data_IF_300588379470
#
_entry.id   IF_300588379470
#
_cell.length_a   1.000
_cell.length_b   1.000
_cell.length_c   1.000
_cell.angle_alpha   90.00
_cell.angle_beta   90.00
_cell.angle_gamma   90.00
#
_symmetry.space_group_name_H-M   'P 1'
#
loop_
_entity.id
_entity.type
_entity.pdbx_description
1 polymer ?
#
# COMPACT_ATOMS: atom_id res chain seq x y z
N UNK A 1 20.11 -20.21 -21.99
CA UNK A 1 19.96 -18.53 -21.91
C UNK A 1 20.94 -18.06 -20.68
N UNK A 2 21.81 -17.17 -21.29
CA UNK A 2 22.61 -16.60 -20.41
C UNK A 2 22.25 -15.79 -19.81
N UNK A 3 22.06 -15.57 -18.45
CA UNK A 3 21.93 -15.29 -16.87
C UNK A 3 22.20 -13.90 -17.19
N UNK A 4 21.54 -13.10 -17.51
CA UNK A 4 22.87 -11.13 -17.76
C UNK A 4 22.52 -10.69 -16.46
N UNK A 5 23.86 -10.96 -15.93
CA UNK A 5 23.99 -10.24 -14.22
C UNK A 5 23.34 -8.90 -14.12
N UNK A 6 22.36 -8.57 -13.04
CA UNK A 6 22.29 -7.07 -12.85
C UNK A 6 23.15 -5.71 -12.88
N UNK A 7 22.98 -4.95 -13.63
CA UNK A 7 23.78 -3.80 -13.72
C UNK A 7 23.27 -3.56 -12.52
N UNK A 8 24.62 -2.54 -12.11
CA UNK A 8 24.74 -1.57 -10.41
C UNK A 8 23.63 -0.70 -10.58
N UNK A 9 23.24 -0.66 -11.47
CA UNK A 9 22.22 0.79 -11.55
C UNK A 9 20.57 0.10 -11.06
N UNK A 10 20.86 -1.41 -11.27
CA UNK A 10 19.82 -2.07 -11.58
C UNK A 10 19.44 -2.64 -9.50
N UNK A 11 21.10 -3.04 -9.73
CA UNK A 11 21.00 -3.59 -8.09
C UNK A 11 20.62 -2.36 -7.02
N UNK A 12 21.26 -0.99 -6.61
CA UNK A 12 21.06 0.21 -6.45
C UNK A 12 19.23 0.52 -6.02
N UNK A 13 18.52 0.11 -7.16
CA UNK A 13 17.02 -0.20 -7.54
C UNK A 13 16.47 -0.93 -6.99
N UNK A 14 17.08 -2.52 -6.82
CA UNK A 14 16.59 -3.77 -6.00
C UNK A 14 16.79 -3.38 -4.53
N UNK A 15 17.73 -2.35 -4.12
CA UNK A 15 18.63 -1.84 -2.94
C UNK A 15 16.91 -0.88 -2.01
N UNK A 16 17.25 0.19 -2.63
CA UNK A 16 15.94 1.18 -2.68
C UNK A 16 14.57 0.42 -2.58
N UNK A 17 14.35 -0.30 -3.46
CA UNK A 17 13.27 -1.10 -3.07
C UNK A 17 12.79 -2.12 -1.67
N UNK A 18 13.66 -2.88 -1.72
CA UNK A 18 14.06 -3.23 -0.26
C UNK A 18 13.90 -2.65 0.59
N UNK A 19 14.07 -1.63 0.99
CA UNK A 19 14.34 -0.68 2.10
C UNK A 19 12.77 0.11 1.92
N UNK A 20 11.93 0.51 0.65
CA UNK A 20 10.65 1.16 0.75
C UNK A 20 9.49 -0.37 1.20
N UNK A 21 9.94 -1.78 1.00
CA UNK A 21 8.97 -2.58 1.37
C UNK A 21 9.47 -2.85 2.58
N UNK A 22 10.40 -3.16 3.13
CA UNK A 22 10.63 -3.58 4.59
C UNK A 22 10.56 -2.47 5.69
N UNK A 23 11.27 -1.24 5.34
CA UNK A 23 11.17 0.12 6.01
C UNK A 23 10.12 0.45 7.08
N UNK A 24 10.15 1.49 8.24
CA UNK A 24 9.36 1.19 9.10
C UNK A 24 7.80 1.16 8.51
N UNK A 25 7.44 0.83 9.14
CA UNK A 25 5.62 0.89 8.95
C UNK A 25 4.86 2.22 9.32
N UNK A 26 3.77 2.48 8.83
CA UNK A 26 3.08 3.87 8.87
C UNK A 26 3.10 4.32 10.06
N UNK A 27 2.85 3.61 11.21
CA UNK A 27 2.87 3.83 12.48
C UNK A 27 4.06 4.83 13.25
N UNK A 28 5.18 4.37 12.99
CA UNK A 28 6.33 5.09 13.08
C UNK A 28 6.42 6.19 12.01
N UNK A 29 6.84 5.98 10.98
CA UNK A 29 6.30 7.25 10.17
C UNK A 29 5.76 8.54 10.73
N UNK A 30 4.76 8.14 11.14
CA UNK A 30 3.52 8.96 11.51
C UNK A 30 3.68 9.43 13.05
N UNK A 31 4.92 8.78 14.05
CA UNK A 31 5.12 8.63 15.18
C UNK A 31 6.71 9.86 14.83
N UNK A 32 7.27 9.33 14.27
CA UNK A 32 8.48 10.65 13.51
C UNK A 32 7.97 11.99 13.22
N UNK A 33 6.99 11.93 12.41
CA UNK A 33 6.23 13.16 11.64
C UNK A 33 5.60 13.84 12.53
N UNK A 34 5.29 13.43 14.03
CA UNK A 34 3.95 14.01 14.97
C UNK A 34 4.28 14.10 16.35
N UNK A 35 5.45 13.27 16.45
CA UNK A 35 6.17 13.06 18.05
C UNK A 35 5.01 12.03 19.35
N UNK A 36 4.36 11.90 18.43
CA UNK A 36 3.08 11.08 19.13
C UNK A 36 3.09 9.73 19.32
N UNK A 37 3.19 8.57 19.85
CA UNK A 37 3.56 7.10 19.68
C UNK A 37 1.75 6.89 19.55
N UNK A 38 2.02 5.91 18.61
CA UNK A 38 0.76 5.65 17.26
C UNK A 38 0.26 4.21 18.71
N UNK A 39 1.21 3.70 18.78
CA UNK A 39 0.72 2.27 20.05
C UNK A 39 -0.27 3.12 21.25
N UNK A 40 0.44 4.10 21.60
CA UNK A 40 -0.33 4.86 22.92
C UNK A 40 -1.28 5.07 22.23
N UNK A 41 -1.85 5.88 21.16
CA UNK A 41 -2.94 6.35 20.15
C UNK A 41 -3.70 5.57 19.98
N UNK A 42 -3.42 3.89 19.59
CA UNK A 42 -4.04 3.20 19.28
C UNK A 42 -4.92 2.46 21.00
N UNK A 43 -3.91 2.51 21.74
CA UNK A 43 -4.50 1.96 22.99
C UNK A 43 -5.63 2.83 24.15
N UNK A 44 -5.72 4.56 23.20
CA UNK A 44 -6.80 5.00 23.36
C UNK A 44 -8.45 4.80 22.65
N UNK A 45 -8.09 4.31 22.12
CA UNK A 45 -9.16 3.82 20.57
C UNK A 45 -10.39 3.07 21.79
N UNK A 46 -11.49 3.50 21.76
CA UNK A 46 -12.34 2.55 22.24
C UNK A 46 -13.00 0.71 21.59
N UNK A 47 -12.95 0.22 21.94
CA UNK A 47 -13.39 -1.55 21.17
C UNK A 47 -14.19 -1.49 20.30
N UNK A 48 -15.19 -0.31 20.36
CA UNK A 48 -16.44 0.01 19.61
C UNK A 48 -16.02 0.59 17.88
N UNK A 49 -14.78 1.10 17.96
CA UNK A 49 -13.90 1.53 16.73
C UNK A 49 -13.65 0.30 15.84
N UNK A 50 -13.47 -0.46 16.00
CA UNK A 50 -13.11 -2.16 15.12
C UNK A 50 -14.01 -2.33 14.03
N UNK A 51 -15.03 -2.32 14.42
CA UNK A 51 -16.44 -3.22 13.35
C UNK A 51 -16.60 -1.59 12.66
N UNK A 52 -16.39 -0.31 12.82
CA UNK A 52 -16.78 1.00 11.69
C UNK A 52 -15.32 0.94 11.24
N UNK A 53 -14.14 1.07 11.65
CA UNK A 53 -13.16 0.58 10.56
C UNK A 53 -12.83 -0.20 9.65
N UNK A 54 -13.03 -1.51 10.32
CA UNK A 54 -12.92 -2.82 9.17
C UNK A 54 -14.20 -2.61 8.50
N UNK A 55 -15.42 -1.90 8.14
CA UNK A 55 -16.05 -2.01 7.79
C UNK A 55 -15.74 -0.87 6.56
N UNK A 56 -15.30 0.47 7.19
CA UNK A 56 -14.88 1.17 6.43
C UNK A 56 -13.67 0.85 4.96
N UNK A 57 -12.32 0.20 5.62
CA UNK A 57 -11.66 -0.22 5.09
C UNK A 57 -12.43 -1.33 4.27
N UNK A 58 -13.29 -2.00 4.13
CA UNK A 58 -13.80 -2.87 3.32
C UNK A 58 -14.68 -2.23 2.29
N UNK A 59 -15.23 -1.69 2.48
CA UNK A 59 -15.92 -0.52 1.76
C UNK A 59 -15.09 0.38 0.51
N UNK A 60 -13.88 1.00 1.22
CA UNK A 60 -12.77 1.45 0.17
C UNK A 60 -12.28 0.33 -0.68
N UNK A 61 -11.38 -0.54 -0.11
CA UNK A 61 -10.92 -1.58 -0.73
C UNK A 61 -12.04 -2.10 -2.20
N UNK A 62 -13.42 -2.42 -1.56
CA UNK A 62 -14.50 -2.53 -2.94
C UNK A 62 -14.61 -1.36 -3.58
N UNK A 63 -14.22 -0.33 -2.98
CA UNK A 63 -14.38 0.87 -4.41
C UNK A 63 -13.05 0.89 -5.22
N UNK A 64 -11.94 0.72 -4.57
CA UNK A 64 -10.82 0.75 -5.42
C UNK A 64 -10.93 -0.58 -5.92
N UNK A 65 -11.29 -1.56 -5.84
CA UNK A 65 -11.59 -2.90 -6.88
C UNK A 65 -12.44 -2.41 -7.84
N UNK A 66 -13.48 -2.00 -8.10
CA UNK A 66 -14.10 -1.69 -9.30
C UNK A 66 -13.88 -0.22 -10.17
N UNK A 67 -12.61 0.84 -9.47
CA UNK A 67 -12.05 1.46 -10.20
C UNK A 67 -10.68 0.38 -10.94
N UNK A 68 -9.92 -0.19 -10.36
CA UNK A 68 -9.07 -0.79 -10.43
C UNK A 68 -9.47 -1.96 -12.14
N UNK A 69 -10.69 -2.47 -11.78
CA UNK A 69 -11.54 -3.04 -12.93
C UNK A 69 -11.64 -2.48 -14.26
N UNK A 70 -12.50 -1.09 -13.63
CA UNK A 70 -13.04 -0.61 -15.04
C UNK A 70 -12.33 0.47 -15.63
N UNK A 71 -11.56 1.59 -14.78
CA UNK A 71 -11.09 2.73 -15.02
C UNK A 71 -9.70 3.07 -15.18
N UNK A 72 -8.76 2.48 -14.40
CA UNK A 72 -7.08 2.33 -14.17
C UNK A 72 -6.94 2.27 -15.99
N UNK A 73 -7.39 1.70 -17.04
CA UNK A 73 -7.05 1.90 -18.12
C UNK A 73 -6.16 2.93 -18.16
N UNK A 74 -7.22 3.85 -18.60
CA UNK A 74 -6.89 5.75 -19.01
C UNK A 74 -6.22 6.15 -17.82
N UNK A 75 -6.25 5.66 -16.96
CA UNK A 75 -5.12 6.96 -15.79
C UNK A 75 -3.77 7.53 -17.15
N UNK A 76 -3.94 8.85 -16.52
CA UNK A 76 -3.01 9.57 -17.32
C UNK A 76 -1.44 9.36 -16.31
N UNK A 77 -0.32 8.96 -17.11
CA UNK A 77 1.22 9.05 -15.94
C UNK A 77 1.91 10.10 -15.90
N UNK A 78 2.48 10.51 -15.20
CA UNK A 78 3.16 11.42 -15.23
C UNK A 78 3.80 11.84 -13.44
N UNK A 79 5.01 12.48 -13.35
CA UNK A 79 5.51 13.09 -11.82
C UNK A 79 4.30 13.92 -11.79
N UNK A 80 3.79 14.63 -12.21
CA UNK A 80 2.78 15.86 -12.07
C UNK A 80 1.41 14.83 -11.55
N UNK A 81 1.12 13.76 -11.55
CA UNK A 81 -0.37 13.17 -11.36
C UNK A 81 0.23 13.29 -9.65
N UNK A 82 1.37 12.63 -9.29
CA UNK A 82 1.64 12.08 -7.73
C UNK A 82 1.61 13.97 -6.89
N UNK A 83 1.72 14.73 -7.65
CA UNK A 83 1.76 15.90 -6.09
C UNK A 83 0.38 16.40 -6.58
N UNK A 84 -0.65 16.33 -7.45
CA UNK A 84 -1.88 16.33 -7.77
C UNK A 84 -2.75 15.52 -6.58
N UNK A 85 -1.92 14.62 -6.59
CA UNK A 85 -2.74 13.01 -5.60
C UNK A 85 -2.76 13.39 -3.98
N UNK A 86 -1.37 14.01 -4.11
CA UNK A 86 -1.19 14.13 -2.54
C UNK A 86 -1.68 15.27 -2.22
N UNK A 87 -1.53 16.00 -3.06
CA UNK A 87 -2.83 17.61 -2.56
C UNK A 87 -4.41 17.62 -2.25
N UNK A 88 -4.69 16.78 -3.37
CA UNK A 88 -6.13 16.18 -3.01
C UNK A 88 -6.11 14.71 -1.58
N UNK A 89 -5.63 14.43 -1.44
CA UNK A 89 -5.61 13.65 -0.71
C UNK A 89 -5.39 14.52 0.96
N UNK A 90 -4.26 15.72 1.27
CA UNK A 90 -4.25 16.03 2.14
C UNK A 90 -5.09 17.14 2.32
N UNK A 91 -6.01 17.42 1.12
CA UNK A 91 -7.42 18.43 1.43
C UNK A 91 -8.85 17.85 1.95
N UNK A 92 -8.98 16.22 1.46
CA UNK A 92 -9.68 15.91 2.17
C UNK A 92 -9.80 15.06 3.58
N UNK A 93 -8.10 15.31 3.98
CA UNK A 93 -8.27 14.28 5.33
C UNK A 93 -8.09 16.19 6.30
N UNK A 94 -7.89 17.59 6.03
CA UNK A 94 -8.54 18.17 6.76
C UNK A 94 -9.72 18.74 6.65
N UNK A 95 -10.82 17.74 5.95
CA UNK A 95 -12.04 17.77 6.63
C UNK A 95 -11.99 16.60 7.41
N UNK A 96 -11.72 15.74 7.18
CA UNK A 96 -11.91 14.62 8.03
C UNK A 96 -11.84 14.20 9.23
N UNK A 97 -10.88 14.98 9.73
CA UNK A 97 -9.96 15.35 11.37
C UNK A 97 -11.35 16.26 11.82
N UNK A 98 -12.00 16.79 11.46
CA UNK A 98 -12.85 17.76 11.97
C UNK A 98 -14.63 16.86 12.75
N UNK A 99 -15.09 16.26 11.99
CA UNK A 99 -15.99 15.37 12.02
C UNK A 99 -16.31 14.18 12.79
N UNK A 100 -15.52 13.16 12.68
CA UNK A 100 -15.28 11.87 13.63
C UNK A 100 -15.36 10.50 12.57
N UNK A 101 -15.60 9.87 13.68
CA UNK A 101 -15.73 8.17 12.43
C UNK A 101 -16.89 8.58 11.50
N UNK A 102 -18.12 9.56 11.43
CA UNK A 102 -18.99 8.72 10.69
C UNK A 102 -18.47 9.49 9.30
N UNK A 103 -17.47 10.60 9.07
CA UNK A 103 -16.62 11.04 7.96
C UNK A 103 -15.55 10.22 7.58
N UNK A 104 -15.01 9.09 8.35
CA UNK A 104 -14.82 7.71 7.37
C UNK A 104 -14.96 7.07 6.65
N UNK A 105 -16.71 6.69 6.80
CA UNK A 105 -17.18 6.34 5.97
C UNK A 105 -17.08 6.84 4.16
N UNK A 106 -16.62 7.96 4.57
CA UNK A 106 -17.17 8.36 2.99
C UNK A 106 -15.41 9.24 2.52
N UNK A 107 -14.55 9.75 3.57
CA UNK A 107 -13.12 10.09 3.39
C UNK A 107 -12.48 8.76 2.99
N UNK A 108 -12.36 7.72 3.44
CA UNK A 108 -11.61 6.54 2.75
C UNK A 108 -11.65 5.90 1.96
N UNK A 109 -12.80 5.74 1.05
CA UNK A 109 -13.52 5.16 0.08
C UNK A 109 -12.49 5.84 -1.25
N UNK A 110 -12.74 7.91 -1.08
CA UNK A 110 -12.11 9.22 -1.99
C UNK A 110 -10.78 8.81 -1.86
N UNK A 111 -9.99 8.54 -0.58
CA UNK A 111 -8.53 8.63 -0.60
C UNK A 111 -8.09 7.73 -1.07
N UNK A 112 -8.43 6.48 -0.61
CA UNK A 112 -7.99 5.32 -1.20
C UNK A 112 -8.53 5.27 -2.81
N UNK A 113 -9.23 5.70 -3.44
CA UNK A 113 -9.22 5.52 -4.95
C UNK A 113 -8.42 6.91 -5.57
N UNK A 114 -7.93 7.94 -4.91
CA UNK A 114 -7.04 8.69 -5.39
C UNK A 114 -5.54 7.99 -5.24
N UNK A 115 -5.54 7.44 -4.23
CA UNK A 115 -4.26 6.62 -3.62
C UNK A 115 -3.99 5.30 -4.66
N UNK A 116 -5.33 4.44 -4.98
CA UNK A 116 -5.04 3.73 -6.10
C UNK A 116 -4.62 4.47 -7.76
N UNK A 117 -4.91 5.57 -8.16
CA UNK A 117 -4.65 6.28 -9.26
C UNK A 117 -3.16 6.49 -9.00
N UNK A 118 -2.86 7.03 -7.77
CA UNK A 118 -1.28 7.38 -8.05
C UNK A 118 -0.48 6.29 -8.04
N UNK A 119 -0.76 4.92 -7.53
CA UNK A 119 -0.14 3.43 -7.62
C UNK A 119 -0.74 3.54 -8.95
N UNK A 120 -1.34 3.47 -9.68
CA UNK A 120 -1.47 2.95 -11.12
C UNK A 120 -0.67 3.90 -11.82
N UNK A 121 -0.44 4.77 -11.22
CA UNK A 121 0.50 6.00 -12.21
C UNK A 121 2.18 5.52 -12.03
N UNK A 122 2.35 5.23 -10.99
CA UNK A 122 3.84 4.68 -10.49
C UNK A 122 4.14 3.32 -11.12
N UNK A 123 3.01 2.17 -11.60
CA UNK A 123 3.06 1.28 -12.07
C UNK A 123 3.36 0.80 -13.49
N UNK A 124 2.83 2.20 -13.97
CA UNK A 124 2.95 2.52 -15.56
C UNK A 124 3.96 3.05 -15.50
N UNK A 125 4.65 3.96 -15.13
CA UNK A 125 6.34 4.24 -15.03
C UNK A 125 7.27 3.33 -14.84
N UNK A 126 7.08 2.38 -13.61
CA UNK A 126 7.95 0.73 -14.11
C UNK A 126 7.40 -0.12 -14.80
N UNK A 127 6.99 0.05 -16.12
CA UNK A 127 6.47 -0.35 -17.41
C UNK A 127 5.26 -1.67 -17.28
N UNK A 128 4.23 -1.15 -16.34
CA UNK A 128 3.21 -2.23 -15.50
C UNK A 128 2.08 -1.91 -17.02
N UNK A 129 1.69 -2.70 -17.93
CA UNK A 129 0.85 -2.71 -18.81
C UNK A 129 -0.59 -2.72 -17.89
N UNK A 130 -1.18 -1.51 -17.57
CA UNK A 130 -2.88 -1.44 -17.08
C UNK A 130 -3.91 -1.96 -18.05
N UNK A 131 -3.82 -2.36 -19.16
CA UNK A 131 -4.81 -2.80 -20.14
C UNK A 131 -4.98 -4.44 -19.75
N UNK A 132 -3.82 -5.39 -18.85
CA UNK A 132 -3.93 -6.74 -18.42
C UNK A 132 -4.39 -6.12 -16.86
N UNK A 133 -5.58 -6.98 -16.32
CA UNK A 133 -6.37 -7.08 -14.79
C UNK A 133 -5.26 -7.08 -14.11
N UNK A 134 -3.95 -8.09 -14.32
CA UNK A 134 -3.31 -8.98 -13.30
C UNK A 134 -2.07 -7.87 -12.95
N UNK A 135 -1.94 -6.74 -13.69
CA UNK A 135 -1.25 -5.49 -13.11
C UNK A 135 -2.46 -4.25 -12.57
N UNK A 136 -3.29 -4.39 -12.83
CA UNK A 136 -4.45 -3.86 -12.19
C UNK A 136 -4.60 -4.42 -10.64
N UNK A 137 -4.56 -5.55 -10.71
CA UNK A 137 -4.83 -5.51 -9.62
C UNK A 137 -3.86 -6.24 -8.90
N UNK A 138 -2.71 -6.33 -9.19
CA UNK A 138 -1.19 -5.62 -8.50
C UNK A 138 -0.90 -4.20 -7.95
N UNK A 139 -1.94 -3.30 -8.76
CA UNK A 139 -1.64 -1.70 -7.81
C UNK A 139 -2.81 -1.94 -6.40
N UNK A 140 -3.53 -2.99 -6.46
CA UNK A 140 -4.48 -3.40 -5.25
C UNK A 140 -3.61 -3.85 -4.21
N UNK A 141 -2.97 -4.65 -4.54
CA UNK A 141 -1.89 -5.69 -3.72
C UNK A 141 -1.00 -5.02 -3.10
N UNK A 142 -0.79 -3.12 -3.37
CA UNK A 142 0.23 -2.03 -2.30
C UNK A 142 -0.64 -2.26 -1.29
N UNK A 143 -2.06 -1.81 -0.94
CA UNK A 143 -2.81 -1.69 0.33
C UNK A 143 -2.17 -3.38 1.10
N UNK A 144 -2.26 -4.27 0.68
CA UNK A 144 -2.35 -5.54 1.69
C UNK A 144 -0.64 -5.20 1.96
N UNK A 145 0.47 -5.13 1.18
CA UNK A 145 2.34 -4.80 1.62
C UNK A 145 2.17 -4.54 2.80
N UNK A 146 2.25 -3.03 3.40
CA UNK A 146 2.15 -2.10 4.32
C UNK A 146 1.48 -2.74 5.18
N UNK A 147 1.05 -3.31 5.66
CA UNK A 147 0.81 -3.71 6.73
C UNK A 147 1.88 -5.05 8.05
N UNK A 148 2.00 -5.03 9.02
CA UNK A 148 3.05 -5.29 9.55
C UNK A 148 2.87 -6.62 9.29
N UNK A 149 4.00 -7.74 9.32
CA UNK A 149 4.48 -9.29 9.17
C UNK A 149 4.01 -9.11 10.70
N UNK A 150 3.13 -10.16 11.23
CA UNK A 150 2.83 -10.30 12.75
C UNK A 150 4.53 -10.30 13.16
N UNK A 151 4.34 -9.63 15.03
CA UNK A 151 5.49 -9.74 15.53
C UNK A 151 6.78 -10.52 15.33
N UNK A 152 6.09 -12.11 15.16
CA UNK A 152 7.03 -13.06 14.64
C UNK A 152 7.89 -13.69 13.48
N UNK A 153 7.44 -12.58 12.29
CA UNK A 153 7.48 -12.82 11.12
C UNK A 153 8.87 -11.64 10.53
N UNK A 154 9.78 -11.64 11.64
CA UNK A 154 10.84 -10.65 11.27
C UNK A 154 12.06 -11.00 10.62
N UNK A 155 11.42 -12.31 9.49
CA UNK A 155 12.36 -12.81 8.84
C UNK A 155 12.34 -11.80 7.43
N UNK A 156 13.64 -11.64 6.68
CA UNK A 156 13.80 -11.29 5.53
C UNK A 156 12.78 -11.59 4.41
N UNK A 157 12.10 -12.59 4.76
CA UNK A 157 10.94 -13.13 3.50
C UNK A 157 9.85 -12.78 3.47
N UNK A 158 9.11 -11.25 3.94
CA UNK A 158 8.06 -10.88 4.86
C UNK A 158 7.31 -10.38 3.41
N UNK A 159 8.57 -9.58 2.77
CA UNK A 159 7.73 -8.96 1.63
C UNK A 159 6.98 -10.15 0.53
N UNK A 160 8.03 -11.14 0.37
CA UNK A 160 7.96 -12.43 -0.69
C UNK A 160 7.03 -13.04 -0.18
N UNK A 161 6.90 -13.68 1.05
CA UNK A 161 5.78 -14.02 2.15
C UNK A 161 4.02 -13.59 1.65
N UNK A 162 4.50 -11.94 1.99
CA UNK A 162 3.09 -11.72 1.39
C UNK A 162 2.42 -12.12 0.00
N UNK A 163 3.14 -11.22 -0.97
CA UNK A 163 3.22 -11.40 -2.33
C UNK A 163 2.80 -12.80 -2.50
N UNK A 164 3.40 -13.86 -2.31
CA UNK A 164 3.40 -15.30 -2.32
C UNK A 164 1.82 -15.47 -2.07
N UNK A 165 1.15 -15.22 -0.72
CA UNK A 165 0.39 -15.11 0.15
C UNK A 165 -1.34 -15.01 -0.76
N UNK A 166 -0.56 -13.61 -1.39
CA UNK A 166 -1.64 -12.69 -1.88
C UNK A 166 -1.92 -13.21 -3.81
N UNK A 167 -1.10 -13.82 -4.28
CA UNK A 167 -0.77 -14.09 -5.49
C UNK A 167 -1.89 -15.48 -5.82
N UNK A 168 -1.95 -16.39 -5.07
CA UNK A 168 -3.36 -17.07 -4.74
C UNK A 168 -4.75 -16.41 -4.99
N UNK A 169 -4.83 -15.62 -4.22
CA UNK A 169 -6.03 -14.98 -4.24
C UNK A 169 -6.75 -14.10 -5.44
N UNK A 170 -5.03 -13.73 -5.92
CA UNK A 170 -5.16 -12.50 -7.28
C UNK A 170 -5.75 -13.50 -8.26
N UNK A 171 -4.71 -14.64 -8.39
CA UNK A 171 -5.01 -15.41 -9.58
C UNK A 171 -6.80 -15.41 -9.58
N UNK A 172 -6.89 -15.95 -8.69
CA UNK A 172 -8.77 -17.06 -8.59
C UNK A 172 -9.78 -15.75 -8.86
N UNK A 173 -9.24 -13.98 -8.51
CA UNK A 173 -10.32 -12.92 -8.82
C UNK A 173 -9.91 -12.94 -9.98
N UNK A 174 -8.78 -12.50 -10.49
CA UNK A 174 -8.46 -11.87 -11.68
C UNK A 174 -8.87 -12.99 -12.81
N UNK A 175 -8.46 -13.80 -13.24
CA UNK A 175 -9.63 -14.83 -13.95
C UNK A 175 -10.98 -15.01 -13.80
N UNK A 176 -11.87 -15.12 -12.74
CA UNK A 176 -13.06 -14.18 -12.82
C UNK A 176 -13.79 -13.01 -13.41
N UNK A 177 -12.59 -11.92 -12.87
CA UNK A 177 -13.24 -10.62 -13.46
C UNK A 177 -12.87 -10.66 -14.70
N UNK A 178 -11.76 -11.47 -15.86
CA UNK A 178 -11.68 -11.43 -16.71
C UNK A 178 -12.45 -11.95 -17.67
N UNK A 179 -13.43 -12.89 -17.02
CA UNK A 179 -14.02 -13.55 -17.92
C UNK A 179 -15.59 -13.05 -17.46
N UNK A 180 -16.22 -12.40 -16.66
CA UNK A 180 -17.33 -12.15 -16.36
C UNK A 180 -17.47 -10.86 -15.68
N UNK A 181 -16.47 -10.31 -16.14
CA UNK A 181 -16.14 -8.57 -15.33
C UNK A 181 -16.45 -8.47 -13.75
N UNK A 182 -16.98 -7.28 -13.03
CA UNK A 182 -17.23 -7.49 -11.98
C UNK A 182 -18.77 -7.12 -11.73
N UNK A 183 -19.35 -7.69 -12.55
CA UNK A 183 -20.93 -7.76 -12.31
C UNK A 183 -21.72 -8.45 -10.85
N UNK A 184 -20.41 -9.16 -10.48
CA UNK A 184 -21.32 -9.48 -9.21
C UNK A 184 -20.04 -9.48 -7.94
N UNK A 185 -20.27 -8.28 -7.21
CA UNK A 185 -19.22 -8.19 -5.88
C UNK A 185 -19.22 -9.49 -5.23
N UNK A 186 -20.75 -10.10 -5.43
CA UNK A 186 -20.60 -11.45 -4.17
C UNK A 186 -20.22 -12.93 -4.88
N UNK A 187 -19.25 -12.30 -5.45
CA UNK A 187 -18.63 -14.35 -6.41
C UNK A 187 -17.44 -14.24 -4.90
N UNK A 188 -17.54 -15.48 -4.69
CA UNK A 188 -16.55 -15.55 -3.89
C UNK A 188 -14.72 -15.65 -3.94
N UNK A 189 -14.40 -15.64 -5.01
CA UNK A 189 -13.26 -15.24 -5.32
C UNK A 189 -12.65 -13.46 -5.34
N UNK A 190 -13.91 -12.90 -5.80
CA UNK A 190 -13.80 -11.61 -5.47
C UNK A 190 -13.79 -10.89 -4.18
N UNK A 191 -15.09 -11.55 -3.50
CA UNK A 191 -15.64 -11.27 -1.88
C UNK A 191 -13.61 -11.43 -1.05
N UNK A 192 -13.28 -12.91 -1.46
CA UNK A 192 -11.97 -13.04 -0.93
C UNK A 192 -11.00 -12.24 -1.20
N UNK A 193 -10.91 -11.84 -2.13
CA UNK A 193 -9.56 -10.47 -2.73
C UNK A 193 -9.67 -9.69 -1.30
N UNK A 194 -11.22 -8.96 -1.60
CA UNK A 194 -11.66 -7.74 -0.78
C UNK A 194 -11.27 -7.81 0.56
N UNK A 195 -11.59 -9.19 1.13
CA UNK A 195 -11.19 -9.22 2.67
C UNK A 195 -9.67 -9.47 2.92
N UNK A 196 -9.44 -10.41 1.96
CA UNK A 196 -7.71 -9.66 2.20
C UNK A 196 -7.07 -9.06 2.63
N UNK A 197 -7.55 -7.88 1.23
CA UNK A 197 -6.55 -6.37 0.96
C UNK A 197 -7.22 -5.53 2.60
N UNK A 198 -8.59 -6.14 2.06
CA UNK A 198 -9.40 -5.49 3.99
C UNK A 198 -8.58 -5.30 4.50
N UNK A 199 -8.50 -6.81 5.34
CA UNK A 199 -7.91 -7.05 6.58
C UNK A 199 -6.89 -6.01 7.03
N UNK A 200 -5.55 -6.49 6.11
CA UNK A 200 -3.85 -5.96 5.87
C UNK A 200 -4.49 -4.39 5.98
N UNK A 201 -5.01 -3.24 4.98
CA UNK A 201 -5.41 -2.43 4.66
C UNK A 201 -6.11 -1.31 6.24
N UNK A 202 -6.68 -2.12 6.84
CA UNK A 202 -7.56 -2.20 7.97
C UNK A 202 -6.73 -1.56 9.31
N UNK A 203 -5.44 -2.34 9.27
CA UNK A 203 -4.31 -2.26 10.13
C UNK A 203 -3.92 -0.76 10.23
N UNK A 204 -3.64 -0.55 9.11
CA UNK A 204 -3.13 1.01 8.45
C UNK A 204 -4.02 2.23 8.91
N UNK A 205 -4.97 1.66 8.36
CA UNK A 205 -6.37 2.68 8.36
C UNK A 205 -6.91 3.15 10.32
N UNK A 206 -6.47 1.92 11.18
CA UNK A 206 -6.51 2.20 12.17
C UNK A 206 -5.21 2.85 13.19
N UNK A 207 -4.13 2.79 12.71
CA UNK A 207 -2.71 3.20 12.94
C UNK A 207 -3.63 4.76 12.85
N UNK A 208 -3.85 5.17 12.00
CA UNK A 208 -4.04 6.87 10.90
C UNK A 208 -5.33 7.10 11.99
N UNK A 209 -6.26 6.44 12.29
CA UNK A 209 -7.42 7.04 12.93
C UNK A 209 -7.10 6.80 14.74
N UNK A 210 -6.63 6.56 14.58
CA UNK A 210 -5.69 6.55 16.44
C UNK A 210 -5.13 7.32 16.56
N UNK A 211 -4.31 8.02 16.25
CA UNK A 211 -3.30 9.16 15.91
C UNK A 211 -4.08 10.57 15.79
N UNK A 212 -5.44 10.62 14.19
CA UNK A 212 -6.22 11.30 14.29
C UNK A 212 -7.01 12.04 15.62
N UNK A 213 -7.10 10.70 16.54
CA UNK A 213 -8.45 10.46 17.80
C UNK A 213 -7.66 11.75 18.56
N UNK A 214 -6.04 11.63 18.78
CA UNK A 214 -5.30 12.12 19.59
C UNK A 214 -5.92 13.86 19.81
N UNK A 215 -6.35 14.28 20.63
CA UNK A 215 -7.06 15.73 20.54
C UNK A 215 -5.66 17.11 20.20
N UNK A 216 -4.92 16.97 20.35
CA UNK A 216 -3.55 17.93 20.50
C UNK A 216 -3.01 18.33 18.94
N UNK A 217 -3.44 17.13 18.33
CA UNK A 217 -3.43 17.00 16.75
C UNK A 217 -4.29 18.50 15.76
N UNK A 218 -5.00 18.46 16.06
CA UNK A 218 -5.94 19.90 15.30
C UNK A 218 -5.58 19.33 13.96
N UNK A 219 -6.85 20.08 12.84
CA UNK A 219 -6.51 19.93 11.35
C UNK A 219 -5.22 20.70 10.61
N UNK A 220 -3.89 20.94 11.12
CA UNK A 220 -3.07 20.81 10.64
C UNK A 220 -1.89 19.07 10.60
N UNK A 221 -2.23 18.87 11.78
CA UNK A 221 -1.75 17.31 11.92
C UNK A 221 -2.30 16.85 11.44
N UNK A 222 -3.80 16.57 11.07
CA UNK A 222 -4.65 15.45 10.00
C UNK A 222 -4.20 15.52 8.04
N UNK A 223 -3.44 16.77 8.00
CA UNK A 223 -3.43 16.87 6.86
C UNK A 223 -1.75 16.89 6.51
N UNK A 224 -1.26 16.40 7.86
CA UNK A 224 0.12 15.63 7.46
C UNK A 224 0.04 14.23 7.92
N UNK A 225 -0.69 13.43 8.51
CA UNK A 225 -1.30 12.48 8.98
C UNK A 225 -0.97 11.72 7.35
N UNK A 226 -2.15 12.78 6.98
CA UNK A 226 -2.83 12.10 5.28
C UNK A 226 -1.73 12.15 4.61
N UNK A 227 -0.73 13.21 4.46
CA UNK A 227 0.58 13.05 3.64
C UNK A 227 1.46 12.02 4.02
N UNK A 228 1.61 11.73 4.94
CA UNK A 228 2.70 10.77 5.42
C UNK A 228 1.62 9.33 4.69
N UNK A 229 0.59 9.06 5.18
CA UNK A 229 -0.66 7.97 4.58
C UNK A 229 -0.15 7.55 3.06
N UNK A 230 0.09 8.77 2.44
CA UNK A 230 0.24 8.75 0.81
C UNK A 230 1.26 8.33 0.09
N UNK A 231 2.08 8.87 1.26
CA UNK A 231 3.71 9.26 1.19
C UNK A 231 4.02 7.47 1.59
N UNK A 232 3.60 6.84 2.23
CA UNK A 232 3.81 5.40 2.89
C UNK A 232 3.52 4.51 1.30
N UNK A 233 2.12 4.87 1.15
CA UNK A 233 2.18 3.59 0.14
C UNK A 233 2.29 4.11 -1.61
N UNK A 234 2.88 5.30 -1.67
CA UNK A 234 3.39 5.44 -3.12
C UNK A 234 4.99 5.37 -2.97
N UNK A 235 5.85 5.34 -1.91
CA UNK A 235 6.78 4.29 -1.84
C UNK A 235 7.01 3.06 -1.61
N UNK A 236 5.84 2.49 -0.87
CA UNK A 236 5.62 0.85 -1.33
C UNK A 236 5.41 0.86 -2.95
N UNK A 237 4.53 0.90 -3.19
CA UNK A 237 4.35 1.15 -4.88
C UNK A 237 5.37 0.67 -5.55
N UNK A 238 6.40 2.30 -5.50
CA UNK A 238 7.51 2.58 -6.49
C UNK A 238 8.25 1.07 -5.70
N UNK A 239 8.81 0.69 -4.47
CA UNK A 239 9.46 -0.48 -4.37
C UNK A 239 8.63 -1.57 -5.10
N UNK A 240 7.36 -1.95 -4.82
CA UNK A 240 6.77 -2.73 -5.47
C UNK A 240 7.06 -3.47 -7.02
N UNK A 241 6.88 -1.95 -7.98
CA UNK A 241 7.10 -1.97 -9.08
C UNK A 241 8.38 -1.86 -9.77
N UNK A 242 9.24 -1.34 -8.52
CA UNK A 242 10.61 -1.49 -8.95
C UNK A 242 10.91 -3.33 -9.14
N UNK A 243 10.83 -4.01 -8.03
CA UNK A 243 11.05 -5.24 -8.08
C UNK A 243 10.11 -6.30 -9.12
N UNK A 244 9.11 -5.68 -9.70
CA UNK A 244 8.11 -6.06 -10.83
C UNK A 244 9.04 -5.87 -12.26
N UNK A 245 9.31 -4.97 -12.23
CA UNK A 245 10.30 -4.20 -13.55
C UNK A 245 11.51 -5.64 -13.34
N UNK A 246 12.55 -5.00 -12.78
CA UNK A 246 13.50 -6.18 -12.42
C UNK A 246 13.54 -7.52 -12.91
N UNK A 247 12.52 -7.93 -11.80
CA UNK A 247 12.00 -9.92 -12.03
C UNK A 247 11.11 -10.12 -13.71
N UNK A 248 10.82 -8.99 -14.26
CA UNK A 248 10.67 -8.73 -16.38
C UNK A 248 11.76 -8.94 -16.53
N UNK A 249 13.31 -8.42 -16.37
CA UNK A 249 14.16 -8.31 -17.03
C UNK A 249 15.45 -9.20 -16.80
N UNK A 250 15.46 -9.64 -15.43
CA UNK A 250 16.48 -10.49 -14.94
C UNK A 250 15.74 -12.20 -14.40
N UNK A 251 14.41 -12.21 -14.39
CA UNK A 251 13.53 -13.49 -14.11
C UNK A 251 13.25 -13.25 -12.53
N UNK A 252 12.32 -14.12 -11.90
CA UNK A 252 11.96 -13.83 -10.37
C UNK A 252 12.72 -14.36 -9.70
N UNK A 253 13.40 -15.90 -9.93
CA UNK A 253 14.10 -16.82 -9.29
C UNK A 253 15.90 -15.66 -8.75
N UNK A 254 16.11 -14.97 -10.19
CA UNK A 254 17.17 -13.94 -9.80
C UNK A 254 16.83 -13.03 -8.83
N UNK A 255 15.93 -12.35 -8.93
CA UNK A 255 15.72 -11.03 -8.47
C UNK A 255 15.45 -11.43 -6.83
N UNK A 256 14.79 -12.23 -6.45
CA UNK A 256 14.16 -13.12 -5.54
C UNK A 256 15.63 -13.28 -4.42
N UNK A 257 17.14 -13.76 -5.24
CA UNK A 257 17.82 -14.60 -4.31
C UNK A 257 18.77 -13.24 -4.58
N UNK A 258 18.92 -12.08 -5.27
CA UNK A 258 19.45 -10.61 -4.64
C UNK A 258 18.87 -10.08 -3.75
N UNK A 259 17.41 -10.17 -3.85
CA UNK A 259 16.82 -9.33 -2.68
C UNK A 259 16.92 -9.74 -1.86
N UNK A 260 16.96 -10.95 -0.97
CA UNK A 260 16.97 -11.78 0.03
C UNK A 260 19.11 -11.84 0.40
N UNK A 261 19.55 -12.13 -0.25
CA UNK A 261 20.96 -11.74 -0.15
C UNK A 261 21.71 -10.28 0.47
N UNK A 262 20.78 -9.40 0.29
CA UNK A 262 21.08 -7.81 0.40
C UNK A 262 20.47 -7.87 1.88
N UNK A 263 21.68 -7.98 2.80
CA UNK A 263 21.55 -7.66 4.21
C UNK A 263 21.03 -6.39 4.63
N UNK A 264 20.17 -5.52 5.57
CA UNK A 264 20.41 -3.89 5.97
C UNK A 264 21.53 -3.68 6.49
N UNK A 265 22.59 -3.45 5.83
CA UNK A 265 23.86 -2.50 6.02
C UNK A 265 23.65 -0.94 6.09
N UNK A 266 23.17 -1.00 7.29
CA UNK A 266 23.17 0.60 7.80
C UNK A 266 23.39 0.97 9.52
N UNK A 267 24.14 -0.24 10.05
CA UNK A 267 24.21 0.30 11.60
C UNK A 267 26.10 -0.31 11.18
N UNK A 268 26.69 0.29 10.59
CA UNK A 268 28.17 0.32 10.65
C UNK A 268 28.19 1.28 12.39
N UNK A 269 28.41 0.33 12.86
CA UNK A 269 29.15 1.13 14.32
C UNK A 269 30.18 1.60 14.36
N UNK A 270 30.57 3.05 14.65
CA UNK A 270 31.45 3.66 15.16
C UNK A 270 31.73 3.05 16.60
N UNK A 271 32.43 1.91 16.84
CA UNK A 271 33.00 1.56 17.69
C UNK A 271 34.53 2.22 17.31
N UNK A 272 35.10 3.42 18.16
CA UNK A 272 36.38 3.38 18.79
C UNK A 272 35.70 4.91 20.21
#
# INVERSE_FOLDING_TARGET
MRQTAMTAKDLEALRDAKRALENPGIAAKITNALGVPVEKALGMLPDTWSVPVSRAAHSAIATALHVAAGSLKNTLGGRAGNRLHKALVVATGAGGGAFGLPALAIELPVSTTIMLRSIAAIARSQGEDLSDIHARLACLEVFALGGRPGRNDASEAGYYAARSAFGKVMVDAARYIGQRGLAKESAPPVVRLIMYVAERFGIQVSEKIATQAVPVIGAAGGALINYVFIDHFQSMALGHFTVRRLERIYGEEEVRKEYLSMTEDGSAGTAR
#
